data_IF_317228081825
#
_entry.id   IF_317228081825
#
_cell.length_a   1.000
_cell.length_b   1.000
_cell.length_c   1.000
_cell.angle_alpha   90.00
_cell.angle_beta   90.00
_cell.angle_gamma   90.00
#
_symmetry.space_group_name_H-M   'P 1'
#
loop_
_entity.id
_entity.type
_entity.pdbx_description
1 polymer ?
#
# COMPACT_ATOMS: atom_id res chain seq x y z
N UNK A 1 -8.46 -25.99 -9.81
CA UNK A 1 -6.51 -25.12 -9.37
C UNK A 1 -7.14 -24.02 -9.55
N UNK A 2 -7.12 -23.17 -9.08
CA UNK A 2 -7.18 -21.94 -8.87
C UNK A 2 -7.04 -20.68 -7.33
N UNK A 3 -6.93 -21.82 -6.54
CA UNK A 3 -6.82 -21.02 -5.12
C UNK A 3 -5.35 -20.85 -4.32
N UNK A 4 -4.36 -20.27 -5.01
CA UNK A 4 -3.38 -19.97 -4.82
C UNK A 4 -2.80 -18.60 -5.22
N UNK A 5 -3.66 -17.41 -5.67
CA UNK A 5 -3.31 -16.47 -6.09
C UNK A 5 -3.78 -14.88 -4.50
N UNK A 6 -4.09 -15.74 -3.10
CA UNK A 6 -4.95 -14.84 -2.76
C UNK A 6 -4.51 -14.87 -1.62
N UNK A 7 -2.92 -15.48 -1.23
CA UNK A 7 -2.04 -15.98 0.10
C UNK A 7 -0.85 -14.70 -0.24
N UNK A 8 -0.46 -14.37 -1.24
CA UNK A 8 1.23 -13.88 -1.74
C UNK A 8 1.37 -12.31 -1.14
N UNK A 9 0.40 -11.80 -0.66
CA UNK A 9 0.54 -10.06 -0.82
C UNK A 9 0.91 -9.76 0.31
N UNK A 10 0.22 -10.60 1.37
CA UNK A 10 0.07 -9.54 3.03
C UNK A 10 1.55 -10.25 3.85
N UNK A 11 2.59 -11.05 3.26
CA UNK A 11 3.94 -11.22 4.04
C UNK A 11 4.97 -10.28 3.88
N UNK A 12 4.48 -9.16 3.30
CA UNK A 12 5.35 -8.27 2.95
C UNK A 12 5.28 -6.84 3.54
N UNK A 13 4.44 -7.03 4.86
CA UNK A 13 3.92 -5.73 5.30
C UNK A 13 4.88 -5.37 6.31
N UNK A 14 6.04 -5.97 6.91
CA UNK A 14 6.31 -6.19 8.14
C UNK A 14 8.40 -5.45 7.69
N UNK A 15 8.39 -5.36 6.90
CA UNK A 15 9.90 -5.17 6.50
C UNK A 15 10.50 -3.36 6.56
N UNK A 16 9.27 -2.49 6.97
CA UNK A 16 10.35 -1.28 6.61
C UNK A 16 9.78 -0.49 7.96
N UNK A 17 9.15 -1.13 9.06
CA UNK A 17 9.45 -0.33 10.29
C UNK A 17 10.94 -0.52 11.63
N UNK A 18 11.68 -0.41 10.64
CA UNK A 18 13.15 -0.88 11.12
C UNK A 18 14.24 0.66 11.18
N UNK A 19 14.02 1.44 10.61
CA UNK A 19 15.52 2.10 10.39
C UNK A 19 15.38 3.89 10.28
N UNK A 20 14.63 4.23 11.35
CA UNK A 20 14.24 5.68 11.44
C UNK A 20 15.28 6.67 11.99
N UNK A 21 15.93 5.74 12.77
CA UNK A 21 17.33 6.56 13.70
C UNK A 21 18.19 6.96 13.24
N UNK A 22 18.54 6.72 11.68
CA UNK A 22 19.85 7.02 11.31
C UNK A 22 19.85 7.60 9.52
N UNK A 23 18.65 8.02 8.93
CA UNK A 23 18.55 8.71 7.55
C UNK A 23 19.09 9.64 7.79
N UNK A 24 19.42 10.17 7.05
CA UNK A 24 19.91 11.96 6.06
C UNK A 24 18.08 12.19 5.69
N UNK A 25 17.91 13.40 5.61
CA UNK A 25 16.73 13.93 5.21
C UNK A 25 16.39 13.29 3.70
N UNK A 26 17.66 13.23 2.79
CA UNK A 26 17.40 13.27 1.43
C UNK A 26 17.31 11.26 1.40
N UNK A 27 17.30 10.31 2.01
CA UNK A 27 17.28 9.07 2.18
C UNK A 27 15.86 9.15 2.82
N UNK A 28 15.28 9.55 3.85
CA UNK A 28 13.59 9.88 4.25
C UNK A 28 13.14 10.12 3.09
N UNK A 29 13.32 11.17 2.45
CA UNK A 29 12.55 11.52 0.85
C UNK A 29 12.28 10.45 -0.55
N UNK A 30 13.40 9.48 -0.19
CA UNK A 30 13.84 8.07 -0.95
C UNK A 30 12.95 7.32 0.06
N UNK A 31 12.50 6.91 1.29
CA UNK A 31 11.91 5.71 1.50
C UNK A 31 10.72 6.41 1.44
N UNK A 32 10.22 7.55 1.97
CA UNK A 32 8.35 8.14 1.78
C UNK A 32 8.64 7.79 0.02
N UNK A 33 9.32 7.83 -0.73
CA UNK A 33 8.80 7.69 -2.07
C UNK A 33 8.47 6.26 -2.26
N UNK A 34 9.28 5.10 -1.70
CA UNK A 34 9.25 3.85 -2.11
C UNK A 34 7.76 3.85 -1.25
N UNK A 35 7.59 4.64 0.03
CA UNK A 35 6.24 4.06 0.27
C UNK A 35 5.33 4.48 -0.07
N UNK A 36 4.95 5.30 -0.83
CA UNK A 36 3.87 6.11 -1.62
C UNK A 36 3.99 4.62 -2.85
N UNK A 37 5.45 4.70 -3.67
CA UNK A 37 5.04 3.83 -4.76
C UNK A 37 4.17 2.63 -4.40
N UNK A 38 4.57 1.48 -3.43
CA UNK A 38 4.46 0.53 -2.58
C UNK A 38 3.09 0.73 -2.35
N UNK A 39 2.33 1.95 -1.77
CA UNK A 39 0.99 1.56 -1.55
C UNK A 39 -0.32 2.13 -2.69
N UNK A 40 0.61 2.65 -3.56
CA UNK A 40 -0.07 3.18 -5.01
C UNK A 40 -0.30 1.62 -5.83
N UNK A 41 0.94 0.89 -5.79
CA UNK A 41 0.63 -0.53 -6.11
C UNK A 41 -0.36 -1.40 -5.56
N UNK A 42 -0.89 -1.26 -3.87
CA UNK A 42 -1.55 -2.43 -3.39
C UNK A 42 -2.82 -1.52 -3.43
N UNK A 43 -2.93 -0.24 -3.57
CA UNK A 43 -4.33 0.29 -4.32
C UNK A 43 -4.91 -0.31 -5.68
N UNK A 44 -3.74 -0.08 -6.32
CA UNK A 44 -4.18 -0.64 -7.99
C UNK A 44 -4.67 -1.96 -7.79
N UNK A 45 -3.53 -2.70 -7.37
CA UNK A 45 -4.17 -4.61 -6.87
C UNK A 45 -5.65 -5.20 -6.55
N UNK A 46 -5.57 -4.20 -5.24
CA UNK A 46 -6.74 -4.55 -4.29
C UNK A 46 -8.01 -4.08 -5.84
N UNK A 47 -7.71 -2.87 -6.32
CA UNK A 47 -8.98 -2.68 -7.14
C UNK A 47 -9.43 -3.35 -8.56
N UNK A 48 -8.31 -3.91 -8.97
CA UNK A 48 -8.00 -5.13 -9.87
C UNK A 48 -8.59 -6.52 -9.71
N UNK A 49 -8.38 -6.48 -8.61
CA UNK A 49 -8.92 -7.88 -8.16
C UNK A 49 -10.56 -8.02 -7.51
N UNK A 50 -10.72 -6.46 -6.88
CA UNK A 50 -12.41 -6.06 -6.67
C UNK A 50 -13.17 -5.77 -8.00
N UNK A 51 -12.17 -5.54 -9.02
CA UNK A 51 -13.23 -5.90 -10.50
C UNK A 51 -13.64 -7.51 -10.98
N UNK A 52 -12.23 -8.04 -11.30
CA UNK A 52 -11.71 -9.64 -10.91
C UNK A 52 -13.19 -10.28 -10.70
N UNK A 53 -13.76 -10.41 -8.64
CA UNK A 53 -14.49 -10.64 -8.27
C UNK A 53 -15.80 -10.27 -8.80
N UNK A 54 -15.98 -8.95 -8.98
CA UNK A 54 -17.32 -8.72 -9.74
C UNK A 54 -17.73 -9.54 -10.97
N UNK A 55 -16.80 -9.52 -11.49
CA UNK A 55 -16.80 -10.46 -13.07
C UNK A 55 -17.47 -11.60 -12.67
N UNK A 56 -16.68 -12.69 -12.04
CA UNK A 56 -17.09 -13.43 -11.21
C UNK A 56 -18.54 -13.95 -10.95
N UNK A 57 -18.43 -13.09 -10.14
CA UNK A 57 -19.96 -12.92 -9.71
C UNK A 57 -21.13 -13.46 -10.20
N UNK A 58 -20.90 -12.36 -11.64
CA UNK A 58 -22.08 -12.06 -12.96
C UNK A 58 -21.74 -13.39 -13.49
N UNK A 59 -20.31 -13.52 -13.83
CA UNK A 59 -20.38 -15.62 -14.64
C UNK A 59 -20.99 -16.82 -13.89
N UNK A 60 -21.43 -16.25 -12.56
CA UNK A 60 -22.05 -17.15 -12.01
C UNK A 60 -21.17 -18.43 -11.08
N UNK A 61 -19.67 -17.69 -11.37
CA UNK A 61 -18.58 -18.73 -11.22
C UNK A 61 -18.34 -18.31 -9.27
N UNK A 62 -18.85 -17.61 -8.88
CA UNK A 62 -18.78 -16.93 -7.36
C UNK A 62 -19.53 -16.78 -7.05
N UNK A 63 -19.97 -17.07 -5.81
CA UNK A 63 -21.41 -17.18 -4.89
C UNK A 63 -21.02 -15.26 -4.21
N UNK A 64 -22.20 -14.44 -4.08
CA UNK A 64 -21.99 -13.45 -3.02
C UNK A 64 -21.45 -13.10 -1.92
N UNK A 65 -21.61 -14.01 -0.81
CA UNK A 65 -21.18 -14.26 0.16
C UNK A 65 -19.46 -14.08 0.26
N UNK A 66 -18.95 -15.07 -0.96
CA UNK A 66 -18.04 -14.78 -1.41
C UNK A 66 -17.14 -14.15 -1.55
N UNK A 67 -18.01 -13.32 -2.43
CA UNK A 67 -17.33 -12.08 -3.15
C UNK A 67 -17.41 -11.12 -2.05
N UNK A 68 -18.38 -11.03 -1.37
CA UNK A 68 -18.44 -10.51 -0.54
C UNK A 68 -17.31 -10.15 1.15
N UNK A 69 -17.33 -11.11 0.85
CA UNK A 69 -15.95 -11.42 1.90
C UNK A 69 -14.38 -11.48 1.34
N UNK A 70 -13.93 -11.21 0.11
CA UNK A 70 -13.51 -11.21 -0.82
C UNK A 70 -13.06 -9.64 -0.90
N UNK A 71 -13.58 -8.77 -1.40
CA UNK A 71 -14.31 -7.19 -1.44
C UNK A 71 -14.14 -6.59 -0.06
N UNK A 72 -14.59 -7.22 1.09
CA UNK A 72 -13.88 -6.77 2.39
C UNK A 72 -12.74 -6.37 2.33
N UNK A 73 -11.84 -7.73 2.21
CA UNK A 73 -10.58 -7.84 2.07
C UNK A 73 -9.77 -7.01 0.73
N UNK A 74 -10.27 -6.70 0.19
CA UNK A 74 -9.63 -5.88 -1.18
C UNK A 74 -9.93 -4.87 -0.53
N UNK A 75 -10.57 -4.21 0.13
CA UNK A 75 -10.83 -3.03 0.73
C UNK A 75 -10.45 -2.63 1.74
N UNK A 76 -10.00 -3.31 2.54
CA UNK A 76 -8.36 -3.55 3.81
C UNK A 76 -7.92 -2.92 2.90
N UNK A 77 -7.13 -4.21 1.80
CA UNK A 77 -5.88 -3.54 1.19
C UNK A 77 -5.55 -2.78 0.55
N UNK A 78 -6.98 -1.73 0.07
CA UNK A 78 -6.52 -0.58 -0.31
C UNK A 78 -6.92 0.91 0.77
N UNK A 79 -7.01 0.46 1.89
CA UNK A 79 -6.87 1.07 2.92
C UNK A 79 -5.61 1.46 3.23
N UNK A 80 -5.04 0.06 3.30
CA UNK A 80 -3.21 0.10 4.17
C UNK A 80 -2.05 0.69 3.35
N UNK A 81 -3.00 0.39 1.64
CA UNK A 81 -1.90 0.92 0.73
C UNK A 81 -2.23 2.55 0.74
N UNK A 82 -3.10 3.44 0.87
CA UNK A 82 -3.55 4.58 1.23
C UNK A 82 -2.71 5.47 2.32
N UNK A 83 -2.66 4.44 3.63
CA UNK A 83 -2.17 4.39 4.72
C UNK A 83 -0.45 4.90 4.18
N UNK A 84 -0.11 3.65 3.46
CA UNK A 84 2.07 4.20 3.66
C UNK A 84 2.09 5.49 2.41
N UNK A 85 0.98 5.73 1.41
CA UNK A 85 0.70 6.72 0.51
C UNK A 85 0.69 8.00 1.71
N UNK A 86 0.37 8.24 2.71
CA UNK A 86 -0.06 9.27 3.28
C UNK A 86 1.32 9.98 4.47
N UNK A 87 1.86 8.69 4.90
CA UNK A 87 3.29 7.98 5.99
C UNK A 87 4.40 8.67 4.93
N UNK A 88 4.43 8.32 3.43
CA UNK A 88 5.67 8.34 2.14
C UNK A 88 5.19 9.74 2.29
N UNK A 89 3.80 10.40 1.90
CA UNK A 89 4.24 11.75 2.01
C UNK A 89 4.49 12.61 3.03
N UNK A 90 4.02 12.57 4.52
CA UNK A 90 4.58 12.88 5.63
C UNK A 90 5.71 13.14 5.90
N UNK A 91 6.16 11.62 5.65
CA UNK A 91 8.39 11.71 5.73
C UNK A 91 8.76 12.69 4.61
N UNK A 92 8.52 12.57 3.59
CA UNK A 92 8.86 13.86 2.54
C UNK A 92 8.71 15.34 2.93
N UNK A 93 7.54 15.71 3.43
CA UNK A 93 7.71 16.67 4.27
C UNK A 93 8.17 17.07 5.04
N UNK A 94 8.16 16.45 6.52
CA UNK A 94 9.33 16.76 7.02
C UNK A 94 10.64 16.88 6.80
N UNK A 95 11.29 15.66 5.84
CA UNK A 95 12.29 15.88 5.41
C UNK A 95 12.87 17.02 4.58
N UNK A 96 11.92 17.85 3.85
CA UNK A 96 11.99 18.75 3.25
C UNK A 96 11.88 20.15 4.16
N UNK A 97 11.25 19.98 5.40
CA UNK A 97 11.52 21.28 6.37
C UNK A 97 12.80 20.96 6.86
N UNK A 98 12.71 20.29 7.38
CA UNK A 98 14.52 19.68 7.59
C UNK A 98 15.68 20.18 6.69
N UNK A 99 15.81 20.10 5.74
CA UNK A 99 16.82 20.61 4.80
C UNK A 99 16.30 22.24 4.61
N UNK A 100 15.48 22.49 4.36
CA UNK A 100 15.24 23.84 4.37
C UNK A 100 15.86 25.00 6.17
N UNK A 101 15.65 24.08 6.86
CA UNK A 101 16.15 24.88 8.14
C UNK A 101 17.93 24.71 7.95
N UNK A 102 18.50 23.83 7.86
CA UNK A 102 19.46 23.14 7.75
C UNK A 102 20.47 24.11 6.67
N UNK A 103 19.45 25.02 5.92
CA UNK A 103 20.43 25.97 4.66
C UNK A 103 19.99 27.45 5.17
N UNK A 104 19.13 28.01 5.98
CA UNK A 104 19.07 28.65 6.99
C UNK A 104 19.83 29.13 7.95
N UNK A 105 20.65 28.20 8.69
CA UNK A 105 21.65 28.19 9.18
C UNK A 105 23.02 28.63 8.56
#
# INVERSE_FOLDING_TARGET
>A
MRSAFFATVVAFALTISVNSFAQTPKEQIKAGKAEIKQGATQVKAARTDAKTVKEEVKAGTKTKEEAKTQLKADRTQAKEGKQAIHSGKVQIHEAKKAIREAKKK
#
